data_IF_366122722367
#
_entry.id   IF_366122722367
#
_cell.length_a   1.000
_cell.length_b   1.000
_cell.length_c   1.000
_cell.angle_alpha   90.00
_cell.angle_beta   90.00
_cell.angle_gamma   90.00
#
_symmetry.space_group_name_H-M   'P 1'
#
loop_
_entity.id
_entity.type
_entity.pdbx_description
1 polymer ?
#
# COMPACT_ATOMS: atom_id res chain seq x y z
N UNK A 1 -21.04 -5.88 16.57
CA UNK A 1 -20.98 -6.58 15.57
C UNK A 1 -18.78 -6.11 15.29
N UNK A 2 -18.25 -7.00 15.39
CA UNK A 2 -16.61 -6.81 15.32
C UNK A 2 -16.36 -6.42 13.79
N UNK A 3 -15.56 -5.01 14.22
CA UNK A 3 -14.69 -4.78 12.84
C UNK A 3 -13.97 -5.24 11.77
N UNK A 4 -14.03 -5.44 10.20
CA UNK A 4 -13.11 -6.35 9.76
C UNK A 4 -11.64 -5.55 9.47
N UNK A 5 -10.80 -6.49 9.70
CA UNK A 5 -9.37 -6.38 10.17
C UNK A 5 -9.26 -6.49 8.72
N UNK A 6 -8.25 -5.38 8.51
CA UNK A 6 -7.62 -5.26 6.65
C UNK A 6 -6.24 -6.45 6.76
N UNK A 7 -6.30 -7.32 5.49
CA UNK A 7 -5.14 -7.57 5.46
C UNK A 7 -4.47 -7.09 3.99
N UNK A 8 -2.56 -6.87 4.25
CA UNK A 8 -2.18 -6.32 3.65
C UNK A 8 -1.48 -7.20 3.02
N UNK A 9 -0.93 -6.48 1.90
CA UNK A 9 0.19 -7.87 0.82
C UNK A 9 1.08 -6.39 -0.04
N UNK A 10 2.20 -6.84 0.26
CA UNK A 10 2.87 -6.23 -1.10
C UNK A 10 3.00 -7.02 -2.40
N UNK A 11 2.99 -7.14 -3.56
CA UNK A 11 3.45 -8.30 -4.43
C UNK A 11 4.35 -7.27 -5.57
N UNK A 12 5.44 -8.09 -5.70
CA UNK A 12 6.54 -7.13 -6.49
C UNK A 12 6.37 -7.59 -7.98
N UNK A 13 7.43 -6.82 -8.71
CA UNK A 13 6.80 -6.60 -10.01
C UNK A 13 6.95 -7.79 -11.26
N UNK A 14 7.57 -9.06 -10.36
CA UNK A 14 7.37 -10.33 -10.70
C UNK A 14 6.10 -11.57 -10.37
N UNK A 15 4.88 -10.77 -9.67
CA UNK A 15 4.40 -11.60 -9.30
C UNK A 15 4.13 -11.72 -7.99
N UNK A 16 5.59 -12.13 -7.44
CA UNK A 16 5.40 -12.79 -6.10
C UNK A 16 4.85 -11.91 -4.94
N UNK A 17 4.49 -12.53 -3.94
CA UNK A 17 3.57 -11.90 -2.95
C UNK A 17 3.78 -12.11 -1.47
N UNK A 18 4.05 -10.72 -0.76
CA UNK A 18 4.35 -10.98 0.48
C UNK A 18 3.01 -10.75 1.27
N UNK A 19 2.57 -11.69 2.28
CA UNK A 19 1.47 -11.51 2.96
C UNK A 19 1.68 -10.77 4.09
N UNK A 20 0.93 -9.87 5.29
CA UNK A 20 0.78 -9.30 6.42
C UNK A 20 -0.28 -9.59 6.80
N UNK A 21 -0.22 -11.09 7.73
CA UNK A 21 -1.70 -11.13 8.43
C UNK A 21 -1.30 -11.73 9.77
N UNK A 22 -2.14 -12.10 10.65
CA UNK A 22 -2.31 -12.24 11.78
C UNK A 22 -1.84 -13.79 11.69
N UNK A 23 -2.37 -14.24 10.96
CA UNK A 23 -1.78 -15.90 10.86
C UNK A 23 -0.53 -16.16 10.00
N UNK A 24 0.03 -14.99 9.54
CA UNK A 24 1.27 -15.04 8.56
C UNK A 24 2.74 -14.72 9.61
N UNK A 25 3.39 -15.21 8.84
CA UNK A 25 5.06 -14.68 9.69
C UNK A 25 5.24 -13.22 9.85
N UNK A 26 4.79 -12.29 9.22
CA UNK A 26 4.77 -11.33 9.46
C UNK A 26 3.69 -10.50 9.62
N UNK A 27 4.01 -9.65 10.72
CA UNK A 27 3.03 -8.73 11.26
C UNK A 27 3.18 -7.27 10.61
N UNK A 28 2.04 -6.29 10.40
CA UNK A 28 1.76 -4.83 10.58
C UNK A 28 2.11 -4.31 12.19
N UNK A 29 2.35 -3.74 12.73
CA UNK A 29 2.09 -3.06 13.93
C UNK A 29 1.87 -1.73 13.21
N UNK A 30 2.47 -1.32 12.39
CA UNK A 30 2.06 0.27 12.51
C UNK A 30 2.20 1.04 10.66
N UNK A 31 1.05 0.86 10.43
CA UNK A 31 0.52 1.32 8.84
C UNK A 31 0.09 3.23 8.26
N UNK A 32 1.33 4.19 8.34
CA UNK A 32 0.75 5.86 8.16
C UNK A 32 0.53 5.41 6.34
N UNK A 33 -0.17 6.61 6.13
CA UNK A 33 -0.79 6.95 5.14
C UNK A 33 -1.83 6.36 4.20
N UNK A 34 -2.26 4.86 4.62
CA UNK A 34 -3.42 4.41 3.89
C UNK A 34 -4.74 5.16 3.66
N UNK A 35 -5.05 6.28 4.61
CA UNK A 35 -6.33 6.82 4.45
C UNK A 35 -6.36 8.25 4.07
N UNK A 36 -5.94 8.90 4.81
CA UNK A 36 -5.91 10.70 4.19
C UNK A 36 -5.03 10.82 3.32
N UNK A 37 -5.61 12.01 2.31
CA UNK A 37 -4.56 12.31 1.70
C UNK A 37 -4.45 13.55 1.72
N UNK A 38 -2.90 14.45 1.54
CA UNK A 38 -2.62 15.68 1.72
C UNK A 38 -3.16 16.67 0.26
N UNK A 39 -3.96 17.69 0.38
CA UNK A 39 -4.42 18.73 -0.31
C UNK A 39 -3.48 19.67 -0.47
N UNK A 40 -2.65 19.80 -1.43
CA UNK A 40 -1.78 21.23 -1.59
C UNK A 40 -2.55 21.96 -2.31
N UNK A 41 -2.67 23.24 -1.60
CA UNK A 41 -3.83 25.16 -2.14
C UNK A 41 -3.13 25.87 -1.95
N UNK A 42 -3.77 26.47 -3.63
CA UNK A 42 -2.54 27.68 -3.82
C UNK A 42 -3.60 28.83 -3.48
N UNK A 43 -3.09 29.85 -2.40
CA UNK A 43 -3.87 30.87 -1.86
C UNK A 43 -3.54 32.11 -2.32
N UNK A 44 -4.15 33.05 -2.47
CA UNK A 44 -4.36 34.40 -2.85
C UNK A 44 -4.89 35.39 -1.80
N UNK A 45 -4.04 36.58 -1.64
CA UNK A 45 -4.73 37.52 -0.92
C UNK A 45 -4.73 39.24 -1.80
N UNK A 46 -6.11 39.59 -1.73
CA UNK A 46 -6.10 40.51 -2.43
C UNK A 46 -6.30 41.62 -1.17
N UNK A 47 -5.29 42.93 -1.46
CA UNK A 47 -5.50 44.23 -0.52
C UNK A 47 -6.57 44.57 0.37
N UNK A 48 -6.41 44.43 1.71
CA UNK A 48 -7.86 44.84 2.10
C UNK A 48 -8.77 43.57 2.20
N UNK A 49 -8.51 42.71 1.68
CA UNK A 49 -9.63 41.07 1.91
C UNK A 49 -9.18 40.45 3.01
N UNK A 50 -9.89 40.52 3.93
CA UNK A 50 -9.88 39.18 4.99
C UNK A 50 -9.90 38.28 4.83
N UNK A 51 -8.71 37.19 5.33
CA UNK A 51 -9.06 36.14 5.07
C UNK A 51 -7.77 35.53 3.50
N UNK A 52 -7.85 34.37 2.48
CA UNK A 52 -7.56 34.28 1.72
C UNK A 52 -8.47 33.57 0.73
N UNK A 53 -8.05 33.72 -1.11
CA UNK A 53 -8.57 32.96 -1.65
C UNK A 53 -7.88 32.01 -2.27
N UNK A 54 -8.82 31.04 -1.86
CA UNK A 54 -8.20 29.18 -2.73
C UNK A 54 -8.13 29.70 -3.74
N UNK A 55 -7.49 29.64 -4.77
CA UNK A 55 -7.00 29.74 -6.35
C UNK A 55 -7.08 28.39 -6.93
N UNK A 56 -6.45 27.55 -5.82
CA UNK A 56 -6.35 25.93 -7.13
C UNK A 56 -5.96 24.69 -5.75
N UNK A 57 -6.58 23.61 -5.95
CA UNK A 57 -6.15 22.40 -5.37
C UNK A 57 -5.24 21.14 -5.95
N UNK A 58 -4.22 20.68 -5.26
CA UNK A 58 -4.14 19.53 -5.88
C UNK A 58 -3.61 18.05 -5.00
N UNK A 59 -3.46 17.47 -5.58
CA UNK A 59 -3.67 15.92 -4.73
C UNK A 59 -1.96 15.86 -4.85
N UNK A 60 -1.48 15.30 -4.05
CA UNK A 60 0.08 15.31 -4.14
C UNK A 60 0.09 13.41 -4.31
N UNK A 61 1.26 12.95 -4.36
CA UNK A 61 1.53 11.20 -4.41
C UNK A 61 1.43 11.01 -2.80
N UNK A 62 0.64 9.55 -2.42
CA UNK A 62 0.57 9.10 -1.53
C UNK A 62 1.69 8.25 -0.66
N UNK A 63 2.17 8.68 0.44
CA UNK A 63 3.46 7.99 0.82
C UNK A 63 2.95 7.09 2.04
N UNK A 64 3.28 6.03 2.32
CA UNK A 64 3.11 4.75 2.72
C UNK A 64 4.37 4.39 3.54
N UNK A 65 4.60 4.76 5.05
CA UNK A 65 5.02 3.64 5.99
C UNK A 65 4.61 2.17 6.69
N UNK A 66 5.24 1.34 6.57
CA UNK A 66 4.91 0.04 6.76
C UNK A 66 6.09 -0.15 7.43
N UNK A 67 5.69 -0.29 9.22
CA UNK A 67 6.32 -1.06 10.16
C UNK A 67 5.70 -2.24 10.84
N UNK A 68 6.37 -2.91 11.07
CA UNK A 68 6.01 -4.25 11.26
C UNK A 68 7.14 -5.46 11.93
N UNK A 69 6.90 -6.87 12.24
CA UNK A 69 7.87 -7.98 13.02
C UNK A 69 7.43 -8.65 12.17
N UNK A 70 8.55 -9.84 12.53
CA UNK A 70 9.02 -10.94 11.94
C UNK A 70 9.03 -11.83 12.93
N UNK A 71 7.89 -12.97 12.88
CA UNK A 71 8.13 -13.80 13.71
C UNK A 71 8.39 -15.00 14.41
N UNK A 72 8.51 -15.34 12.59
CA UNK A 72 9.00 -17.17 12.72
C UNK A 72 10.21 -16.89 11.44
N UNK A 73 10.65 -17.78 11.04
CA UNK A 73 11.51 -18.13 9.95
C UNK A 73 12.67 -16.82 9.61
N UNK A 74 12.82 -16.21 10.52
CA UNK A 74 13.43 -14.69 10.58
C UNK A 74 14.33 -14.37 9.56
N UNK A 75 15.00 -15.28 9.07
CA UNK A 75 16.37 -14.66 8.41
C UNK A 75 16.03 -15.19 6.66
N UNK A 76 15.02 -16.07 6.70
CA UNK A 76 14.17 -16.34 5.50
C UNK A 76 13.21 -15.50 4.88
N UNK A 77 12.63 -14.57 6.12
CA UNK A 77 11.48 -13.78 6.06
C UNK A 77 12.43 -12.74 5.59
N UNK A 78 13.66 -12.31 6.33
CA UNK A 78 14.31 -10.69 6.29
C UNK A 78 14.77 -10.93 4.68
N UNK A 79 15.31 -12.05 4.51
CA UNK A 79 16.04 -12.21 3.00
C UNK A 79 14.59 -12.13 1.73
N UNK A 80 13.43 -12.25 1.90
CA UNK A 80 12.21 -12.59 1.36
C UNK A 80 11.92 -10.75 0.74
N UNK A 81 11.94 -10.05 2.47
CA UNK A 81 11.53 -8.59 2.09
C UNK A 81 12.67 -7.82 1.65
N UNK A 82 13.90 -8.44 1.74
CA UNK A 82 14.90 -7.54 1.20
C UNK A 82 15.18 -7.71 -0.55
N UNK A 83 14.74 -9.14 -1.03
CA UNK A 83 14.66 -9.34 -2.31
C UNK A 83 13.56 -8.97 -3.23
N UNK A 84 12.30 -8.99 -2.47
CA UNK A 84 11.13 -8.09 -3.40
C UNK A 84 10.82 -6.90 -3.15
N UNK A 85 11.24 -6.14 -2.22
CA UNK A 85 11.07 -4.84 -1.61
C UNK A 85 12.34 -3.96 -2.48
N UNK A 86 12.11 -4.00 -3.46
CA UNK A 86 13.75 -2.88 -3.99
C UNK A 86 13.06 -1.81 -4.85
N UNK A 87 14.10 -0.52 -4.17
CA UNK A 87 13.33 0.86 -4.68
C UNK A 87 14.30 0.51 -6.56
N UNK A 88 12.82 1.24 -7.21
CA UNK A 88 12.70 2.13 -8.74
C UNK A 88 12.32 0.50 -9.47
N UNK A 89 11.83 -0.34 -8.49
CA UNK A 89 10.66 -1.28 -9.01
C UNK A 89 9.36 -1.40 -8.81
N UNK A 90 8.59 -1.33 -9.96
CA UNK A 90 6.80 -1.23 -9.71
C UNK A 90 6.54 -2.51 -9.26
N UNK A 91 5.96 -2.08 -8.19
CA UNK A 91 4.94 -3.12 -7.73
C UNK A 91 3.68 -2.49 -6.94
N UNK A 92 2.78 -3.36 -6.11
CA UNK A 92 1.76 -3.25 -5.83
C UNK A 92 1.62 -3.20 -4.35
N UNK A 93 0.75 -2.24 -3.93
CA UNK A 93 0.52 -2.62 -2.38
C UNK A 93 -1.39 -2.75 -1.91
N UNK A 94 -1.36 -4.03 -1.62
CA UNK A 94 -2.80 -4.59 -1.69
C UNK A 94 -3.09 -4.60 -0.38
N UNK A 95 -4.73 -4.55 -0.37
CA UNK A 95 -5.49 -3.98 0.67
C UNK A 95 -6.51 -5.15 0.51
N UNK A 96 -7.19 -6.16 1.59
CA UNK A 96 -8.20 -6.90 1.56
C UNK A 96 -8.88 -6.34 2.63
N UNK A 97 -10.31 -5.95 2.19
CA UNK A 97 -11.55 -5.70 3.56
C UNK A 97 -12.42 -6.32 2.86
N UNK A 98 -12.82 -7.61 3.69
CA UNK A 98 -13.82 -8.45 3.32
C UNK A 98 -13.61 -9.41 2.20
N UNK A 99 -14.48 -9.17 1.11
CA UNK A 99 -14.43 -9.40 -0.30
C UNK A 99 -13.66 -8.58 -1.11
N UNK A 100 -13.33 -7.71 -1.03
CA UNK A 100 -12.52 -6.60 -1.75
C UNK A 100 -11.67 -6.32 -1.72
N UNK A 101 -10.65 -6.17 -2.73
CA UNK A 101 -9.43 -5.85 -2.64
C UNK A 101 -9.01 -4.59 -3.51
N UNK A 102 -8.73 -4.23 -2.42
CA UNK A 102 -7.98 -2.79 -3.10
C UNK A 102 -6.35 -2.74 -3.52
N UNK A 103 -5.26 -1.76 -4.03
CA UNK A 103 -4.26 -1.84 -4.76
C UNK A 103 -3.63 -0.31 -4.89
N UNK A 104 -2.85 -0.27 -4.43
CA UNK A 104 -1.86 1.06 -4.61
C UNK A 104 -1.02 0.74 -6.04
N UNK A 105 -0.28 1.38 -6.80
CA UNK A 105 0.90 0.91 -7.69
C UNK A 105 1.98 1.96 -6.73
N UNK A 106 2.84 1.15 -6.64
CA UNK A 106 4.04 1.59 -5.62
C UNK A 106 5.08 1.63 -6.13
N UNK A 107 6.33 2.54 -5.81
CA UNK A 107 7.51 2.53 -5.89
C UNK A 107 7.88 2.83 -4.22
N UNK A 108 9.25 1.53 -4.19
CA UNK A 108 9.92 1.09 -2.76
C UNK A 108 10.91 2.35 -2.60
N UNK A 109 10.79 3.14 -1.46
CA UNK A 109 11.43 4.43 -1.73
C UNK A 109 12.98 4.06 -0.72
N UNK A 110 13.58 2.30 -0.38
CA UNK A 110 14.23 2.35 -0.11
C UNK A 110 14.30 0.70 0.46
N UNK A 111 15.50 -0.16 0.38
CA UNK A 111 15.81 -1.17 1.08
C UNK A 111 14.69 -1.42 2.74
N UNK A 112 13.81 -2.15 2.56
CA UNK A 112 12.91 -2.54 4.24
C UNK A 112 14.50 -2.62 5.03
N UNK A 113 14.31 -1.68 6.07
CA UNK A 113 15.36 -1.54 7.41
C UNK A 113 14.90 -2.67 8.50
N UNK A 114 15.99 -3.48 8.72
CA UNK A 114 15.71 -4.88 9.55
C UNK A 114 16.35 -4.61 10.74
N UNK A 115 15.64 -5.07 11.92
CA UNK A 115 16.81 -4.58 13.18
C UNK A 115 15.92 -5.86 14.05
N UNK A 116 16.81 -6.06 15.40
CA UNK A 116 15.83 -7.00 16.24
C UNK A 116 17.14 -8.09 16.90
N UNK A 117 16.50 -9.33 17.51
CA UNK A 117 17.30 -10.30 18.30
C UNK A 117 16.97 -11.41 17.70
N UNK A 118 17.30 -12.47 18.45
CA UNK A 118 17.37 -13.92 17.79
C UNK A 118 15.55 -14.56 17.89
N UNK A 119 14.55 -13.83 18.66
CA UNK A 119 13.56 -14.45 18.61
C UNK A 119 12.35 -13.85 17.59
N UNK A 120 12.56 -12.15 17.57
CA UNK A 120 12.00 -11.53 16.81
C UNK A 120 12.90 -10.08 15.92
N UNK A 121 12.01 -9.86 14.83
CA UNK A 121 12.98 -9.03 14.22
C UNK A 121 12.11 -7.87 13.69
N UNK A 122 12.36 -6.41 13.81
CA UNK A 122 11.48 -5.30 13.16
C UNK A 122 12.14 -4.83 11.73
N UNK A 123 10.55 -4.31 10.58
CA UNK A 123 11.07 -4.11 9.75
C UNK A 123 10.46 -2.77 9.92
N UNK A 124 11.00 -1.96 8.72
CA UNK A 124 10.51 -0.69 8.41
C UNK A 124 10.42 -0.48 6.78
N UNK A 125 9.43 -0.15 5.66
CA UNK A 125 9.82 0.56 4.60
C UNK A 125 8.39 1.57 4.45
N UNK A 126 9.17 2.01 3.07
CA UNK A 126 8.38 3.25 2.73
C UNK A 126 8.11 2.83 0.95
N UNK A 127 6.96 3.46 1.38
CA UNK A 127 6.49 3.05 -0.58
C UNK A 127 5.80 4.39 -0.54
N UNK A 128 5.69 4.71 -2.20
CA UNK A 128 5.38 5.99 -2.73
C UNK A 128 4.16 5.73 -3.40
N UNK A 129 2.92 6.28 -4.04
CA UNK A 129 2.29 6.32 -4.98
C UNK A 129 1.81 6.97 -5.86
N UNK A 130 2.29 7.35 -7.10
CA UNK A 130 2.12 8.66 -7.52
C UNK A 130 0.97 8.90 -7.63
N UNK A 131 -0.46 7.60 -8.34
CA UNK A 131 -0.85 8.03 -8.15
C UNK A 131 -1.98 7.77 -6.79
N UNK A 132 -2.54 8.49 -6.10
CA UNK A 132 -2.42 8.25 -4.52
C UNK A 132 -4.34 7.79 -4.13
N UNK A 133 -5.17 7.30 -5.30
CA UNK A 133 -6.29 6.75 -5.06
C UNK A 133 -6.14 5.06 -5.09
N UNK A 134 -6.65 4.31 -3.91
CA UNK A 134 -7.21 2.97 -4.04
C UNK A 134 -7.63 2.81 -5.37
N UNK A 135 -7.74 1.61 -5.81
CA UNK A 135 -8.48 0.83 -7.00
C UNK A 135 -8.83 -0.24 -6.63
N UNK A 136 -10.02 -1.06 -7.20
CA UNK A 136 -10.20 -2.47 -6.52
C UNK A 136 -9.85 -3.44 -7.81
N UNK A 137 -9.32 -4.56 -7.48
CA UNK A 137 -9.02 -5.66 -7.95
C UNK A 137 -10.18 -6.24 -8.48
N UNK A 138 -10.31 -6.43 -9.78
CA UNK A 138 -11.32 -7.78 -10.74
C UNK A 138 -10.23 -9.20 -10.58
N UNK A 139 -11.54 -9.88 -10.55
CA UNK A 139 -10.72 -10.95 -10.95
C UNK A 139 -11.49 -11.73 -11.62
N UNK A 140 -11.19 -12.45 -12.64
CA UNK A 140 -11.65 -13.31 -13.68
C UNK A 140 -12.79 -13.70 -13.38
N UNK A 141 -12.91 -14.72 -12.29
CA UNK A 141 -13.61 -15.70 -12.04
C UNK A 141 -15.06 -14.41 -11.66
N UNK A 142 -15.11 -13.45 -10.83
CA UNK A 142 -15.85 -12.43 -11.65
C UNK A 142 -16.48 -12.18 -12.45
N UNK A 143 -16.13 -11.55 -13.58
CA UNK A 143 -16.09 -11.43 -15.00
C UNK A 143 -16.65 -12.44 -15.58
N UNK A 144 -16.34 -13.81 -15.62
CA UNK A 144 -16.72 -14.75 -15.80
C UNK A 144 -18.33 -14.79 -15.17
N UNK A 145 -18.36 -14.43 -14.05
CA UNK A 145 -19.59 -15.01 -13.28
C UNK A 145 -20.82 -13.89 -13.70
N UNK A 146 -20.40 -12.90 -14.63
CA UNK A 146 -21.07 -12.03 -15.08
C UNK A 146 -21.28 -12.46 -16.53
N UNK A 147 -20.23 -12.80 -17.63
CA UNK A 147 -20.27 -13.50 -18.38
C UNK A 147 -19.67 -13.81 -19.17
N UNK A 148 -19.39 -14.17 -19.16
CA UNK A 148 -18.37 -14.53 -18.92
C UNK A 148 -17.40 -13.58 -20.18
N UNK A 149 -17.24 -13.85 -20.24
CA UNK A 149 -16.24 -12.62 -20.44
C UNK A 149 -15.59 -11.50 -20.48
N UNK A 150 -15.28 -11.74 -20.82
CA UNK A 150 -15.17 -11.03 -20.85
C UNK A 150 -14.86 -10.34 -20.76
N UNK A 151 -14.10 -9.82 -21.01
CA UNK A 151 -14.09 -9.35 -20.94
C UNK A 151 -13.26 -8.68 -20.48
N UNK A 152 -13.23 -8.31 -20.03
CA UNK A 152 -13.10 -7.62 -19.78
C UNK A 152 -12.05 -6.75 -19.85
N UNK A 153 -11.89 -6.47 -19.66
CA UNK A 153 -11.75 -6.44 -19.34
C UNK A 153 -11.32 -5.94 -18.72
N UNK A 154 -10.57 -5.46 -19.08
CA UNK A 154 -9.67 -4.79 -17.71
C UNK A 154 -9.74 -4.47 -17.68
N UNK A 155 -9.39 -4.79 -17.40
CA UNK A 155 -8.81 -4.52 -16.78
C UNK A 155 -8.02 -3.89 -15.62
N UNK A 156 -8.04 -3.62 -16.03
CA UNK A 156 -7.98 -3.14 -15.26
C UNK A 156 -7.22 -2.50 -14.92
#
# INVERSE_FOLDING_TARGET
>A
MARTVPVYAFQAADGSTIRFAVDSDLWITNLTGDDGLDVEMTEQQSTGQTGKTITGQSVGSRSLTVTGSILRDLDANEALLKRLIRPKEAARWLKAVGDTTWYLDVLPAHTPDVSGGEHLLNFQFKLKAAYPYWRTVETAATMLGGLEGSWFPTPV
#
